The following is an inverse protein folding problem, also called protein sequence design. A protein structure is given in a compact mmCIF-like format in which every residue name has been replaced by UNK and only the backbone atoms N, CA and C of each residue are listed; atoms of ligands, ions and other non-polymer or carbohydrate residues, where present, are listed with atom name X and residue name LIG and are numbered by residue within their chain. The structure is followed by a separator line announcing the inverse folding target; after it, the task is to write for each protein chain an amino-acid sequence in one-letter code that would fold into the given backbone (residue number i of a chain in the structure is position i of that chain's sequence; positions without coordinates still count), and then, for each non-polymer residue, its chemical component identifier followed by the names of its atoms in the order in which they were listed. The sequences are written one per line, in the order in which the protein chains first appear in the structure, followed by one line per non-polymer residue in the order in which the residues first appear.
data_IF_009342322228
#
_entry.id   IF_009342322228
#
_cell.length_a   1.000
_cell.length_b   1.000
_cell.length_c   1.000
_cell.angle_alpha   90.00
_cell.angle_beta   90.00
_cell.angle_gamma   90.00
#
_symmetry.space_group_name_H-M   'P 1'
#
loop_
_entity.id
_entity.type
_entity.pdbx_description
1 polymer ?
#
# COMPACT_ATOMS: atom_id res chain seq x y z
N UNK A 1 10.66 -11.86 13.17
CA UNK A 1 11.27 -11.43 12.44
C UNK A 1 10.82 -11.50 10.59
N UNK A 2 10.73 -10.59 9.81
CA UNK A 2 9.61 -10.59 8.46
C UNK A 2 9.46 -8.97 8.01
N UNK A 3 9.00 -9.33 6.83
CA UNK A 3 9.12 -7.85 6.29
C UNK A 3 7.79 -7.28 6.33
N UNK A 4 7.55 -6.00 7.45
CA UNK A 4 6.38 -5.28 7.67
C UNK A 4 5.18 -4.77 6.52
N UNK A 5 4.41 -4.68 6.13
CA UNK A 5 3.70 -3.94 5.39
C UNK A 5 2.36 -4.15 5.46
N UNK A 6 1.29 -3.41 5.12
CA UNK A 6 -0.29 -2.87 4.91
C UNK A 6 -1.06 -2.90 3.65
N UNK A 7 -1.61 -3.57 3.87
CA UNK A 7 -2.45 -3.66 2.48
C UNK A 7 -3.79 -2.08 2.88
N UNK A 8 -4.16 -1.25 2.18
CA UNK A 8 -5.34 -0.38 1.42
C UNK A 8 -6.63 -0.71 0.83
N UNK A 9 -7.64 -0.41 1.36
CA UNK A 9 -8.93 -0.33 -0.02
C UNK A 9 -8.80 0.54 -0.81
N UNK A 10 -8.54 0.06 -2.13
CA UNK A 10 -8.62 0.87 -3.45
C UNK A 10 -9.93 2.08 -3.36
N UNK A 11 -11.16 1.09 -2.74
CA UNK A 11 -12.67 2.19 -2.62
C UNK A 11 -12.50 3.32 -1.82
N UNK A 12 -11.50 3.09 -0.21
CA UNK A 12 -11.55 4.11 0.34
C UNK A 12 -10.15 5.33 0.21
N UNK A 13 -10.25 6.23 -1.05
CA UNK A 13 -9.95 7.06 -1.57
C UNK A 13 -9.59 8.56 -0.81
N UNK A 14 -11.01 8.72 0.19
CA UNK A 14 -10.43 10.07 0.77
C UNK A 14 -9.98 9.47 2.11
N UNK A 15 -10.01 8.23 2.86
CA UNK A 15 -9.58 7.80 4.28
C UNK A 15 -8.53 7.51 3.92
N UNK A 16 -7.81 6.84 2.86
CA UNK A 16 -6.70 6.82 2.16
C UNK A 16 -5.53 7.73 2.07
N UNK A 17 -6.42 8.74 1.75
CA UNK A 17 -5.70 10.26 1.52
C UNK A 17 -5.19 11.02 2.90
N UNK A 18 -6.37 10.68 3.97
CA UNK A 18 -6.12 10.97 5.32
C UNK A 18 -5.32 10.51 6.27
N UNK A 19 -4.84 9.60 5.65
CA UNK A 19 -4.23 8.17 6.85
C UNK A 19 -2.81 8.83 7.25
N UNK A 20 -2.33 9.05 8.47
CA UNK A 20 -0.90 9.46 8.89
C UNK A 20 0.21 8.79 8.77
N UNK A 21 -0.18 7.15 8.14
CA UNK A 21 0.82 6.39 7.65
C UNK A 21 1.54 6.62 6.23
N UNK A 22 0.16 6.37 5.88
CA UNK A 22 0.55 6.71 4.09
C UNK A 22 0.73 8.37 4.08
N UNK A 23 0.46 9.38 4.88
CA UNK A 23 1.06 10.78 4.74
C UNK A 23 2.41 10.78 5.07
N UNK A 24 2.99 9.43 5.79
CA UNK A 24 4.54 9.91 6.25
C UNK A 24 5.27 9.03 4.66
N UNK A 25 4.91 8.36 4.13
CA UNK A 25 6.02 7.69 3.22
C UNK A 25 6.60 8.54 1.97
N UNK A 26 7.18 9.61 2.13
CA UNK A 26 7.53 10.54 1.05
C UNK A 26 8.05 10.08 -0.57
N UNK A 27 7.93 8.98 -0.93
CA UNK A 27 7.96 8.66 -2.34
C UNK A 27 6.67 8.25 -2.60
N UNK A 28 5.50 9.44 -2.75
CA UNK A 28 4.36 9.74 -2.78
C UNK A 28 3.98 8.12 -3.69
N UNK A 29 4.53 8.73 -5.22
CA UNK A 29 4.08 6.89 -5.95
C UNK A 29 4.03 5.59 -5.36
N UNK A 30 5.06 5.38 -4.39
CA UNK A 30 5.26 3.84 -3.78
C UNK A 30 3.76 4.01 -2.91
N UNK A 31 3.14 4.65 -2.41
CA UNK A 31 1.51 4.60 -2.05
C UNK A 31 0.61 3.77 -2.95
N UNK A 32 1.02 3.97 -4.03
CA UNK A 32 0.16 2.50 -4.81
C UNK A 32 0.25 1.20 -4.85
N UNK A 33 1.52 1.30 -4.05
CA UNK A 33 2.13 -0.38 -3.96
C UNK A 33 1.41 -0.53 -2.21
N UNK A 34 0.62 0.01 -2.14
CA UNK A 34 0.07 -0.44 -0.76
C UNK A 34 -1.68 -0.32 -1.00
N UNK A 35 -2.09 0.11 -2.22
CA UNK A 35 -3.54 -0.01 -2.46
C UNK A 35 -3.89 -0.72 -2.74
N UNK A 36 -4.89 -2.08 -2.76
CA UNK A 36 -5.16 -2.97 -4.05
C UNK A 36 -6.61 -2.65 -4.07
N UNK A 37 -6.79 -2.43 -5.50
CA UNK A 37 -7.73 -2.33 -6.80
C UNK A 37 -9.17 -3.39 -6.08
N UNK A 38 -9.79 -2.34 -6.31
CA UNK A 38 -11.38 -3.39 -6.29
C UNK A 38 -11.49 -3.73 -7.23
N UNK A 39 -12.01 -5.58 -6.79
CA UNK A 39 -12.48 -6.01 -8.88
C UNK A 39 -13.70 -6.48 -8.09
N UNK A 40 -15.10 -6.14 -8.29
CA UNK A 40 -15.88 -6.81 -8.05
C UNK A 40 -16.04 -6.82 -5.84
N UNK A 41 -16.07 -8.10 -5.17
CA UNK A 41 -16.14 -8.43 -4.15
C UNK A 41 -14.33 -8.85 -3.70
N UNK A 42 -13.77 -8.64 -4.56
CA UNK A 42 -12.33 -9.32 -4.47
C UNK A 42 -10.98 -7.88 -4.59
N UNK A 43 -10.27 -7.85 -3.65
CA UNK A 43 -9.10 -7.06 -3.78
C UNK A 43 -7.65 -7.94 -3.59
N UNK A 44 -7.25 -7.25 -4.51
CA UNK A 44 -5.92 -8.09 -5.31
C UNK A 44 -4.46 -7.72 -4.63
N UNK A 45 -3.47 -7.76 -3.67
CA UNK A 45 -2.60 -7.08 -3.18
C UNK A 45 -1.27 -7.99 -3.33
N UNK A 46 -0.80 -7.46 -4.94
CA UNK A 46 0.73 -7.84 -5.09
C UNK A 46 1.79 -7.75 -4.35
N UNK A 47 2.43 -8.49 -3.81
CA UNK A 47 3.90 -8.04 -3.05
C UNK A 47 4.98 -8.01 -3.62
N UNK A 48 5.79 -7.37 -4.43
CA UNK A 48 6.64 -7.27 -4.70
C UNK A 48 7.92 -6.75 -4.05
N UNK A 49 8.59 -8.01 -3.87
CA UNK A 49 10.20 -8.13 -2.94
C UNK A 49 11.29 -7.15 -3.12
N UNK A 50 11.14 -6.93 -4.60
CA UNK A 50 12.70 -6.03 -5.08
C UNK A 50 11.76 -5.59 -6.57
N UNK A 51 12.73 -5.12 -7.02
CA UNK A 51 12.86 -4.21 -8.36
C UNK A 51 11.52 -3.49 -8.05
N UNK A 52 11.23 -2.92 -9.35
CA UNK A 52 10.17 -2.15 -10.15
C UNK A 52 8.94 -2.86 -9.58
N UNK A 53 8.27 -1.60 -8.70
CA UNK A 53 6.93 -1.45 -8.42
C UNK A 53 7.34 -2.47 -6.34
N UNK A 54 8.52 -2.70 -5.89
CA UNK A 54 8.63 -2.85 -4.69
C UNK A 54 7.73 -2.58 -3.36
N UNK A 55 7.28 -3.40 -2.84
CA UNK A 55 6.16 -2.81 -2.14
C UNK A 55 6.69 -2.32 -0.99
N UNK A 56 5.78 -1.38 -0.40
CA UNK A 56 6.53 -0.57 1.11
C UNK A 56 6.81 -1.27 2.12
N UNK A 57 7.32 -1.51 3.21
CA UNK A 57 7.77 -2.34 3.88
C UNK A 57 8.18 -1.55 5.03
N UNK A 58 7.96 -1.50 6.06
CA UNK A 58 8.09 -0.73 7.56
C UNK A 58 9.04 -0.89 8.76
N UNK A 59 9.58 -0.17 9.27
CA UNK A 59 10.63 -0.97 10.41
C UNK A 59 9.29 -0.47 11.63
N UNK A 60 9.27 -1.59 12.08
CA UNK A 60 7.80 -1.18 13.76
C UNK A 60 8.54 -2.01 14.93
#
# INVERSE_FOLDING_TARGET
IGLHTRMYFGDEETANAEDPVLMRIEQKERVSTLVAPRDGDIYKFDIHLQGINETVFFDI
#
